data_IF_875011588404
#
_entry.id   IF_875011588404
#
_cell.length_a   1.000
_cell.length_b   1.000
_cell.length_c   1.000
_cell.angle_alpha   90.00
_cell.angle_beta   90.00
_cell.angle_gamma   90.00
#
_symmetry.space_group_name_H-M   'P 1'
#
loop_
_entity.id
_entity.type
_entity.pdbx_description
1 polymer ?
#
# COMPACT_ATOMS: atom_id res chain seq x y z
N UNK A 1 49.52 -74.92 27.66
CA UNK A 1 48.36 -73.77 28.05
C UNK A 1 47.00 -74.07 26.73
N UNK A 2 46.40 -73.60 27.67
CA UNK A 2 44.94 -73.77 27.00
C UNK A 2 44.28 -72.84 26.39
N UNK A 3 43.64 -72.63 24.96
CA UNK A 3 42.31 -71.64 24.96
C UNK A 3 41.14 -72.98 23.70
N UNK A 4 40.28 -72.62 23.87
CA UNK A 4 39.14 -72.56 23.17
C UNK A 4 38.79 -73.94 22.63
N UNK A 5 37.75 -74.37 22.39
CA UNK A 5 36.97 -74.80 21.61
C UNK A 5 34.97 -75.13 22.11
N UNK A 6 34.22 -74.53 21.72
CA UNK A 6 32.83 -75.50 21.19
C UNK A 6 31.37 -75.48 22.19
N UNK A 7 30.10 -75.09 22.00
CA UNK A 7 29.81 -74.92 20.85
C UNK A 7 27.79 -75.10 20.96
N UNK A 8 27.26 -75.38 19.97
CA UNK A 8 25.93 -75.78 19.87
C UNK A 8 24.92 -74.86 20.54
N UNK A 9 23.68 -74.75 19.27
CA UNK A 9 23.22 -75.70 18.50
C UNK A 9 21.98 -75.31 17.76
N UNK A 10 22.03 -75.37 16.13
CA UNK A 10 21.07 -75.76 15.33
C UNK A 10 19.65 -75.58 15.18
N UNK A 11 19.16 -74.97 14.41
CA UNK A 11 18.09 -75.09 12.97
C UNK A 11 17.21 -75.78 13.56
N UNK A 12 15.38 -74.86 12.95
CA UNK A 12 14.63 -75.41 12.69
C UNK A 12 13.95 -74.57 11.28
N UNK A 13 12.97 -75.21 10.45
CA UNK A 13 12.51 -73.97 9.15
C UNK A 13 10.97 -74.07 9.18
N UNK A 14 10.40 -73.12 8.96
CA UNK A 14 9.02 -72.60 8.41
C UNK A 14 8.97 -71.26 7.29
N UNK A 15 8.67 -71.24 6.31
CA UNK A 15 8.05 -70.68 5.31
C UNK A 15 6.85 -69.58 5.67
N UNK A 16 6.84 -68.94 5.18
CA UNK A 16 5.77 -67.88 4.97
C UNK A 16 6.04 -66.56 4.52
N UNK A 17 5.09 -66.67 3.54
CA UNK A 17 5.41 -64.95 2.54
C UNK A 17 4.26 -64.31 3.03
N UNK A 18 4.67 -62.80 3.32
CA UNK A 18 3.58 -61.72 3.60
C UNK A 18 4.75 -60.51 3.01
N UNK A 19 3.66 -59.78 1.83
CA UNK A 19 4.36 -58.77 1.02
C UNK A 19 3.87 -57.66 2.38
N UNK A 20 5.08 -57.01 2.75
CA UNK A 20 5.13 -55.63 3.48
C UNK A 20 5.30 -54.69 2.60
N UNK A 21 3.63 -54.39 1.49
CA UNK A 21 3.77 -52.87 0.68
C UNK A 21 3.85 -51.75 1.64
N UNK A 22 4.92 -51.84 2.48
CA UNK A 22 4.89 -50.10 3.17
C UNK A 22 4.16 -48.95 2.30
N UNK A 23 2.67 -49.05 2.17
CA UNK A 23 1.93 -47.98 1.86
C UNK A 23 2.24 -46.82 2.93
N UNK A 24 3.21 -45.83 2.61
CA UNK A 24 3.55 -44.71 2.93
C UNK A 24 2.06 -44.12 2.57
N UNK A 25 0.99 -44.10 3.71
CA UNK A 25 -0.28 -43.40 3.15
C UNK A 25 0.49 -41.84 3.66
N UNK A 26 0.54 -40.87 2.43
CA UNK A 26 0.80 -39.58 2.70
C UNK A 26 -0.75 -39.09 3.62
N UNK A 27 0.21 -38.63 4.93
CA UNK A 27 -1.13 -38.13 5.87
C UNK A 27 -1.57 -36.93 4.77
N UNK A 28 -3.01 -36.75 3.97
CA UNK A 28 -3.24 -35.56 3.70
C UNK A 28 -3.85 -35.18 5.16
N UNK A 29 -2.92 -34.08 4.89
CA UNK A 29 -3.25 -32.66 6.11
C UNK A 29 -4.24 -31.69 5.43
N UNK A 30 -5.07 -32.32 5.79
CA UNK A 30 -6.94 -31.65 5.75
C UNK A 30 -6.74 -30.29 6.02
N UNK A 31 -5.76 -29.77 5.46
CA UNK A 31 -5.18 -28.16 5.76
C UNK A 31 -6.94 -27.53 4.88
N UNK A 32 -7.64 -27.26 5.37
CA UNK A 32 -9.14 -26.61 5.01
C UNK A 32 -9.80 -26.54 6.11
N UNK A 33 -9.62 -26.03 7.65
CA UNK A 33 -9.93 -25.31 8.64
C UNK A 33 -10.14 -24.09 7.56
N UNK A 34 -11.34 -23.78 6.67
CA UNK A 34 -11.88 -22.59 6.21
C UNK A 34 -12.59 -22.34 7.32
N UNK A 35 -12.28 -20.94 7.64
CA UNK A 35 -12.07 -20.15 9.05
C UNK A 35 -13.50 -20.42 10.00
N UNK A 36 -13.13 -21.01 11.28
CA UNK A 36 -14.41 -21.54 12.17
C UNK A 36 -15.03 -20.65 12.75
N UNK A 37 -14.97 -19.09 12.38
CA UNK A 37 -14.71 -18.07 13.50
C UNK A 37 -16.70 -17.45 13.17
N UNK A 38 -17.26 -17.74 13.52
CA UNK A 38 -18.72 -17.00 13.46
C UNK A 38 -19.06 -15.51 13.40
N UNK A 39 -19.97 -15.07 12.24
CA UNK A 39 -20.17 -14.17 11.72
C UNK A 39 -21.47 -13.95 12.65
N UNK A 40 -21.47 -12.15 13.44
CA UNK A 40 -22.23 -11.82 14.30
C UNK A 40 -23.01 -10.79 13.52
N UNK A 41 -24.66 -10.86 13.23
CA UNK A 41 -24.57 -9.43 12.30
C UNK A 41 -26.18 -9.30 13.21
N UNK A 42 -26.17 -8.27 14.02
CA UNK A 42 -27.31 -7.58 14.79
C UNK A 42 -28.11 -6.25 13.85
N UNK A 43 -29.54 -6.21 13.40
CA UNK A 43 -30.43 -5.20 12.87
C UNK A 43 -31.67 -5.41 13.66
N UNK A 44 -32.41 -3.94 12.81
CA UNK A 44 -33.83 -3.92 13.36
C UNK A 44 -34.57 -4.74 12.86
N UNK A 45 -34.46 -5.20 11.24
CA UNK A 45 -35.37 -6.20 10.45
C UNK A 45 -34.17 -7.68 9.50
N UNK A 46 -34.53 -8.33 9.54
CA UNK A 46 -34.24 -9.33 8.39
C UNK A 46 -35.14 -9.75 7.59
N UNK A 47 -35.01 -9.97 6.56
CA UNK A 47 -35.79 -10.73 5.50
C UNK A 47 -34.98 -11.31 4.59
N UNK A 48 -35.18 -12.46 4.55
CA UNK A 48 -34.75 -14.14 3.65
C UNK A 48 -35.53 -14.35 2.55
N UNK A 49 -34.68 -13.99 0.79
CA UNK A 49 -35.54 -14.52 0.32
C UNK A 49 -34.92 -16.11 -0.44
N UNK A 50 -35.50 -17.02 -0.24
CA UNK A 50 -34.93 -18.51 -1.30
C UNK A 50 -34.41 -18.37 -2.72
N UNK A 51 -35.74 -17.87 -3.26
CA UNK A 51 -35.58 -17.37 -4.82
C UNK A 51 -34.56 -16.65 -5.28
N UNK A 52 -34.32 -16.04 -4.63
CA UNK A 52 -33.65 -14.64 -4.74
C UNK A 52 -31.69 -14.91 -4.25
N UNK A 53 -31.72 -15.86 -3.02
CA UNK A 53 -31.35 -16.09 -2.78
C UNK A 53 -30.53 -15.35 -1.69
N UNK A 54 -30.79 -14.04 -1.38
CA UNK A 54 -30.59 -12.97 -0.67
C UNK A 54 -31.03 -13.22 0.78
N UNK A 55 -30.28 -12.27 1.61
CA UNK A 55 -30.54 -12.25 3.07
C UNK A 55 -30.24 -10.87 3.52
N UNK A 56 -31.66 -9.52 3.75
CA UNK A 56 -31.58 -8.01 3.86
C UNK A 56 -31.83 -7.70 5.15
N UNK A 57 -30.36 -7.37 5.69
CA UNK A 57 -30.98 -6.81 7.46
C UNK A 57 -30.72 -5.00 7.24
N UNK A 58 -31.78 -4.44 7.54
CA UNK A 58 -32.39 -2.99 7.88
C UNK A 58 -32.23 -2.55 9.63
N UNK A 59 -32.16 -1.38 9.31
CA UNK A 59 -31.71 -0.79 10.46
C UNK A 59 -30.93 -1.13 11.64
N UNK A 60 -29.74 0.16 11.67
CA UNK A 60 -28.55 0.01 13.11
C UNK A 60 -28.23 -1.31 12.50
N UNK A 61 -27.74 -2.03 11.26
CA UNK A 61 -26.93 -2.85 11.30
C UNK A 61 -25.37 -2.68 11.60
N UNK A 62 -24.90 -3.79 12.79
CA UNK A 62 -23.68 -4.17 13.21
C UNK A 62 -23.42 -5.51 12.35
N UNK A 63 -22.22 -5.39 11.41
CA UNK A 63 -21.72 -7.00 11.44
C UNK A 63 -19.93 -7.34 12.09
N UNK A 64 -19.77 -8.06 13.19
CA UNK A 64 -18.70 -8.53 13.63
C UNK A 64 -18.06 -10.13 13.30
N UNK A 65 -16.79 -9.64 13.08
CA UNK A 65 -15.98 -10.96 12.64
C UNK A 65 -14.47 -10.81 13.18
N UNK A 66 -14.32 -11.69 14.01
CA UNK A 66 -12.38 -11.87 13.83
C UNK A 66 -11.65 -9.96 14.15
N UNK A 67 -12.10 -9.67 15.10
CA UNK A 67 -11.80 -8.12 14.86
C UNK A 67 -12.51 -7.06 13.95
N UNK A 68 -12.85 -7.25 12.64
CA UNK A 68 -13.50 -6.96 11.56
C UNK A 68 -15.37 -6.23 12.36
N UNK A 69 -15.66 -5.03 12.42
CA UNK A 69 -16.97 -4.19 12.80
C UNK A 69 -16.83 -3.68 11.76
N UNK A 70 -18.37 -3.98 11.26
CA UNK A 70 -18.67 -3.17 10.06
C UNK A 70 -20.68 -2.19 10.27
N UNK A 71 -20.19 -1.39 10.23
CA UNK A 71 -21.81 -0.32 10.42
C UNK A 71 -22.19 0.12 9.31
N UNK A 72 -23.67 0.07 9.49
CA UNK A 72 -24.84 0.39 7.96
C UNK A 72 -26.05 0.43 8.29
N UNK A 73 -26.50 1.17 7.62
CA UNK A 73 -28.05 1.39 7.14
C UNK A 73 -29.13 0.36 6.96
N UNK A 74 -28.10 -0.40 5.92
CA UNK A 74 -28.59 -1.46 5.31
C UNK A 74 -27.10 -2.92 4.91
N UNK A 75 -27.33 -4.16 5.47
CA UNK A 75 -26.88 -4.80 4.53
C UNK A 75 -27.51 -6.32 3.56
N UNK A 76 -27.30 -5.99 2.49
CA UNK A 76 -27.59 -7.31 1.51
C UNK A 76 -26.38 -8.20 1.58
N UNK A 77 -26.63 -9.69 1.77
CA UNK A 77 -25.77 -10.65 1.86
C UNK A 77 -26.47 -11.54 0.22
N UNK A 78 -25.70 -11.89 -0.86
CA UNK A 78 -25.91 -12.45 -1.53
C UNK A 78 -25.10 -13.72 -1.52
N UNK A 79 -26.09 -14.82 -1.85
CA UNK A 79 -25.25 -16.47 -1.64
C UNK A 79 -25.64 -17.01 -3.12
N UNK A 80 -24.87 -18.37 -3.49
CA UNK A 80 -25.30 -19.01 -4.66
C UNK A 80 -25.99 -20.14 -4.26
N UNK A 81 -26.72 -20.96 -5.29
CA UNK A 81 -27.34 -21.84 -4.93
C UNK A 81 -26.78 -23.31 -3.83
N UNK A 82 -25.43 -23.37 -3.35
CA UNK A 82 -24.73 -23.89 -2.92
C UNK A 82 -24.84 -23.43 -1.21
N UNK A 83 -25.73 -22.19 -1.08
CA UNK A 83 -25.65 -21.30 0.15
C UNK A 83 -23.92 -20.41 0.17
N UNK A 84 -23.05 -20.67 -0.60
CA UNK A 84 -22.16 -20.28 -0.16
C UNK A 84 -22.30 -18.29 -0.30
N UNK A 85 -21.55 -17.50 0.45
CA UNK A 85 -21.44 -15.80 0.14
C UNK A 85 -21.10 -15.35 -0.89
N UNK A 86 -21.27 -15.08 -2.14
CA UNK A 86 -20.63 -14.47 -2.79
C UNK A 86 -20.37 -12.73 -2.63
N UNK A 87 -21.30 -12.18 -2.09
CA UNK A 87 -21.01 -10.68 -2.47
C UNK A 87 -21.92 -10.18 -1.20
N UNK A 88 -21.17 -9.16 -0.03
CA UNK A 88 -21.99 -8.34 1.03
C UNK A 88 -22.04 -6.85 0.38
N UNK A 89 -23.15 -6.20 0.01
CA UNK A 89 -23.36 -5.15 -0.06
C UNK A 89 -23.73 -4.24 1.24
N UNK A 90 -23.16 -3.13 1.56
CA UNK A 90 -23.14 -2.45 3.13
C UNK A 90 -23.52 -1.28 2.64
N UNK A 91 -24.63 -0.75 2.78
CA UNK A 91 -25.01 1.22 2.74
C UNK A 91 -25.76 1.71 3.75
N UNK A 92 -25.19 3.16 3.81
CA UNK A 92 -25.62 3.60 4.85
C UNK A 92 -24.97 5.35 4.35
N UNK A 93 -25.05 6.12 5.85
CA UNK A 93 -24.67 7.27 5.41
C UNK A 93 -23.93 7.83 6.82
N UNK A 94 -22.60 7.19 7.69
CA UNK A 94 -22.18 6.35 6.43
C UNK A 94 -22.43 5.18 6.51
N UNK A 95 -21.34 4.01 5.97
CA UNK A 95 -21.17 3.07 6.30
C UNK A 95 -19.94 2.76 6.60
N UNK A 96 -19.80 1.86 7.72
CA UNK A 96 -18.24 2.45 8.60
C UNK A 96 -17.64 1.05 8.81
N UNK A 97 -16.34 0.86 8.59
CA UNK A 97 -15.41 -0.43 8.63
C UNK A 97 -13.99 0.16 9.35
N UNK A 98 -14.25 -1.01 10.23
CA UNK A 98 -13.13 -1.36 11.37
C UNK A 98 -12.59 -2.25 11.65
N UNK A 99 -11.24 -2.71 11.23
CA UNK A 99 -10.25 -4.17 11.70
C UNK A 99 -9.48 -3.32 12.67
N UNK A 100 -9.68 -4.02 13.44
CA UNK A 100 -8.54 -4.86 14.69
C UNK A 100 -7.20 -5.24 13.89
N UNK A 101 -6.46 -4.90 15.09
CA UNK A 101 -4.97 -5.81 14.68
C UNK A 101 -5.10 -7.33 15.12
N UNK A 102 -4.64 -8.09 14.83
CA UNK A 102 -4.23 -9.46 15.39
C UNK A 102 -4.55 -9.73 16.93
N UNK A 103 -3.74 -8.98 17.74
CA UNK A 103 -3.47 -8.64 19.06
C UNK A 103 -4.76 -7.98 19.76
N UNK A 104 -5.14 -7.21 18.87
CA UNK A 104 -6.96 -6.62 19.29
C UNK A 104 -6.12 -5.27 20.40
N UNK A 105 -4.41 -4.99 19.84
CA UNK A 105 -4.03 -3.89 21.09
C UNK A 105 -4.72 -2.46 19.66
N UNK A 106 -4.31 -2.69 18.54
CA UNK A 106 -4.84 -1.40 17.45
C UNK A 106 -5.79 -1.51 16.56
N UNK A 107 -5.93 -0.73 15.48
CA UNK A 107 -6.40 -0.31 14.59
C UNK A 107 -5.74 -0.68 13.07
N UNK A 108 -5.94 -1.68 12.91
CA UNK A 108 -5.45 -2.26 11.29
C UNK A 108 -5.23 -1.74 10.36
N UNK A 109 -6.37 -1.17 10.38
CA UNK A 109 -7.16 0.02 9.46
C UNK A 109 -8.33 0.23 9.58
N UNK A 110 -9.27 1.48 9.01
CA UNK A 110 -10.36 1.68 8.81
C UNK A 110 -10.74 2.81 7.69
N UNK A 111 -12.21 2.72 7.61
CA UNK A 111 -12.79 3.09 6.28
C UNK A 111 -14.39 3.53 6.58
N UNK A 112 -14.51 4.67 5.64
CA UNK A 112 -16.25 5.21 5.68
C UNK A 112 -16.46 5.30 4.25
N UNK A 113 -17.79 4.99 3.58
CA UNK A 113 -17.90 4.91 2.57
C UNK A 113 -19.86 5.25 2.26
N UNK A 114 -20.34 6.01 1.36
CA UNK A 114 -22.02 5.56 1.35
C UNK A 114 -22.21 3.78 1.05
N UNK A 115 -21.52 3.32 0.51
CA UNK A 115 -21.62 2.07 -0.06
C UNK A 115 -20.05 1.02 0.09
N UNK A 116 -19.89 0.15 0.66
CA UNK A 116 -19.07 -0.78 0.83
C UNK A 116 -19.43 -2.27 0.26
N UNK A 117 -18.93 -2.69 -0.75
CA UNK A 117 -18.95 -4.22 -1.32
C UNK A 117 -18.32 -4.99 -0.77
N UNK A 118 -18.05 -6.37 -0.13
CA UNK A 118 -17.34 -7.24 0.21
C UNK A 118 -17.80 -8.68 -0.40
N UNK A 119 -16.43 -8.84 -0.98
CA UNK A 119 -16.10 -9.92 -2.17
C UNK A 119 -15.28 -11.20 -1.20
N UNK A 120 -16.15 -12.29 -0.62
CA UNK A 120 -15.44 -13.18 0.54
C UNK A 120 -14.37 -14.04 -0.11
N UNK A 121 -14.20 -14.31 -1.89
CA UNK A 121 -13.92 -15.16 -2.40
C UNK A 121 -12.23 -14.35 -3.09
N UNK A 122 -12.21 -13.48 -2.50
CA UNK A 122 -11.02 -12.59 -3.22
C UNK A 122 -10.76 -11.62 -1.89
N UNK A 123 -11.14 -12.17 -0.12
CA UNK A 123 -10.61 -10.66 0.75
C UNK A 123 -10.83 -9.41 0.31
N UNK A 124 -11.52 -8.89 -0.48
CA UNK A 124 -11.66 -7.65 -0.97
C UNK A 124 -12.71 -7.04 -0.55
N UNK A 125 -12.59 -5.57 -0.19
CA UNK A 125 -14.09 -4.67 0.00
C UNK A 125 -13.43 -3.42 -1.01
N UNK A 126 -14.38 -3.38 -1.49
CA UNK A 126 -14.48 -2.27 -2.46
C UNK A 126 -15.66 -0.69 -2.16
N UNK A 127 -14.68 -0.28 -1.78
CA UNK A 127 -15.56 1.37 -1.20
C UNK A 127 -15.97 2.24 -2.23
N UNK A 128 -17.03 2.66 -2.60
CA UNK A 128 -17.63 3.69 -3.20
C UNK A 128 -18.04 5.22 -3.07
N UNK A 129 -18.56 6.16 -3.72
CA UNK A 129 -19.15 7.22 -3.08
C UNK A 129 -18.69 7.69 -1.66
N UNK A 130 -17.98 8.50 -2.09
CA UNK A 130 -17.00 9.64 -0.96
C UNK A 130 -16.23 8.52 0.15
N UNK A 131 -15.47 7.84 -0.43
CA UNK A 131 -14.56 6.40 -0.09
C UNK A 131 -13.50 7.28 0.46
N UNK A 132 -13.10 7.37 2.02
CA UNK A 132 -11.80 7.08 2.70
C UNK A 132 -11.20 5.85 3.63
N UNK A 133 -10.20 5.61 3.37
CA UNK A 133 -9.36 4.85 4.43
C UNK A 133 -8.33 5.40 4.89
N UNK A 134 -8.34 4.96 6.38
CA UNK A 134 -6.61 5.15 6.98
C UNK A 134 -6.34 4.13 7.71
N UNK A 135 -5.50 4.06 7.37
CA UNK A 135 -4.37 3.33 8.47
C UNK A 135 -3.22 3.73 9.34
N UNK A 136 -4.29 3.36 10.60
CA UNK A 136 -3.05 4.58 11.92
C UNK A 136 -1.61 4.54 12.21
N UNK A 137 -1.14 3.25 12.16
CA UNK A 137 0.27 2.68 12.34
C UNK A 137 0.90 3.78 11.59
N UNK A 138 0.22 3.82 10.18
CA UNK A 138 1.20 4.41 9.09
C UNK A 138 0.90 6.46 8.72
N UNK A 139 0.14 6.61 10.06
CA UNK A 139 -0.95 8.20 9.85
C UNK A 139 -1.20 8.65 8.39
N UNK A 140 -1.65 7.56 7.96
CA UNK A 140 -2.04 7.52 6.49
C UNK A 140 -3.79 7.64 6.12
N UNK A 141 -4.03 8.79 5.46
CA UNK A 141 -5.28 8.69 5.05
C UNK A 141 -4.99 9.01 3.39
N UNK A 142 -6.63 7.94 2.79
CA UNK A 142 -6.29 8.15 1.19
C UNK A 142 -7.95 8.31 1.09
N UNK A 143 -8.31 9.13 0.30
CA UNK A 143 -9.27 9.89 -0.09
C UNK A 143 -9.56 9.74 -1.80
N UNK A 144 -10.38 9.14 -2.28
CA UNK A 144 -10.99 9.06 -3.97
C UNK A 144 -12.65 8.70 -4.02
N UNK A 145 -13.03 8.13 -5.08
CA UNK A 145 -14.41 7.93 -5.69
C UNK A 145 -14.34 6.60 -5.48
N UNK A 146 -13.62 6.05 -5.62
CA UNK A 146 -13.42 4.20 -5.18
C UNK A 146 -12.00 4.08 -4.40
N UNK A 147 -12.15 3.09 -3.60
CA UNK A 147 -11.21 2.34 -2.75
C UNK A 147 -11.60 0.75 -2.96
N UNK A 148 -10.51 0.31 -3.10
CA UNK A 148 -10.14 -1.19 -3.01
C UNK A 148 -9.06 -1.65 -1.74
N UNK A 149 -9.82 -2.27 -0.83
CA UNK A 149 -8.75 -2.60 0.07
C UNK A 149 -8.91 -4.20 0.44
N UNK A 150 -8.09 -4.73 0.11
CA UNK A 150 -7.34 -6.41 0.05
C UNK A 150 -6.67 -6.43 1.36
N UNK A 151 -7.75 -7.27 1.76
CA UNK A 151 -7.22 -7.97 3.28
C UNK A 151 -6.88 -9.44 3.12
N UNK A 152 -6.01 -9.90 3.96
CA UNK A 152 -5.48 -11.66 4.49
C UNK A 152 -5.62 -11.48 5.76
N UNK A 153 -6.30 -12.16 6.41
CA UNK A 153 -6.18 -13.13 7.61
C UNK A 153 -6.68 -11.91 9.22
N UNK A 154 -7.10 -10.28 8.75
CA UNK A 154 -7.24 -9.53 8.82
C UNK A 154 -5.94 -8.11 8.97
N UNK A 155 -5.01 -9.23 8.18
CA UNK A 155 -4.02 -8.13 7.91
C UNK A 155 -3.93 -7.03 6.21
N UNK A 156 -3.71 -6.02 6.22
CA UNK A 156 -4.04 -4.72 5.11
C UNK A 156 -2.98 -5.12 4.34
N UNK A 157 -3.13 -6.10 2.90
CA UNK A 157 -2.07 -6.60 1.88
C UNK A 157 -1.91 -4.97 0.56
N UNK A 158 -2.89 -4.57 0.16
CA UNK A 158 -2.70 -3.60 -0.31
C UNK A 158 -4.46 -2.63 -0.48
N UNK A 159 -4.18 -1.14 -0.54
CA UNK A 159 -5.15 -0.39 -0.82
C UNK A 159 -4.92 0.09 -2.33
N UNK A 160 -6.15 -0.22 -3.73
CA UNK A 160 -6.17 0.91 -4.51
C UNK A 160 -6.97 1.96 -4.70
N UNK A 161 -6.47 3.33 -5.23
CA UNK A 161 -8.00 4.24 -4.95
C UNK A 161 -7.89 5.06 -6.17
N UNK A 162 -8.72 5.63 -6.98
CA UNK A 162 -9.29 6.09 -7.71
C UNK A 162 -10.07 7.18 -7.46
N UNK A 163 -10.14 8.13 -8.53
CA UNK A 163 -10.58 9.34 -8.19
C UNK A 163 -10.08 10.34 -9.00
N UNK A 164 -10.91 11.51 -9.00
CA UNK A 164 -10.67 13.17 -9.75
C UNK A 164 -10.90 14.19 -8.74
N UNK A 165 -9.90 14.28 -8.01
CA UNK A 165 -8.46 13.44 -7.03
C UNK A 165 -8.49 12.56 -6.16
N UNK A 166 -7.76 11.79 -6.43
CA UNK A 166 -7.61 11.12 -5.20
C UNK A 166 -6.68 11.35 -4.75
N UNK A 167 -6.36 11.89 -2.98
CA UNK A 167 -5.90 12.78 -2.59
C UNK A 167 -5.23 11.76 -0.94
N UNK A 168 -4.47 12.05 -0.82
CA UNK A 168 -3.58 11.71 0.50
C UNK A 168 -2.92 12.91 1.21
N UNK A 169 -3.64 12.34 2.73
CA UNK A 169 -2.46 13.11 3.80
C UNK A 169 -2.06 11.83 4.54
N UNK A 170 -1.13 12.22 4.63
CA UNK A 170 0.39 11.81 5.86
C UNK A 170 0.90 12.55 6.72
N UNK A 171 0.58 12.23 8.32
CA UNK A 171 1.14 13.06 9.16
C UNK A 171 2.22 12.19 9.83
N UNK A 172 3.25 13.78 10.20
CA UNK A 172 4.71 12.91 11.28
C UNK A 172 4.03 12.43 12.21
N UNK A 173 5.17 11.15 12.43
CA UNK A 173 4.70 10.53 13.32
C UNK A 173 4.43 11.02 14.76
N UNK A 174 3.42 10.38 15.74
CA UNK A 174 3.12 11.28 17.15
C UNK A 174 2.88 12.84 17.07
N UNK A 175 2.57 13.03 15.83
CA UNK A 175 2.23 14.54 15.44
C UNK A 175 1.19 15.04 14.61
N UNK A 176 0.57 16.30 14.70
CA UNK A 176 -0.38 16.57 13.95
C UNK A 176 0.36 17.70 13.17
N UNK A 177 1.66 17.68 12.73
CA UNK A 177 2.01 18.44 11.37
C UNK A 177 2.13 17.15 10.26
N UNK A 178 1.92 17.69 9.05
CA UNK A 178 2.32 17.08 8.01
C UNK A 178 3.12 16.29 7.30
N UNK A 179 3.57 15.48 7.15
CA UNK A 179 4.73 15.26 6.63
C UNK A 179 4.61 15.12 4.95
N UNK A 180 2.99 15.00 4.42
CA UNK A 180 3.29 14.99 2.94
C UNK A 180 1.79 14.80 2.77
N UNK A 181 1.17 15.94 1.25
CA UNK A 181 -0.01 15.36 0.98
C UNK A 181 0.66 15.23 -0.64
N UNK A 182 -0.44 14.45 -1.01
CA UNK A 182 -0.47 14.17 -2.48
C UNK A 182 -1.86 14.68 -3.35
N UNK A 183 -1.76 14.13 -4.28
CA UNK A 183 -3.22 14.15 -5.78
C UNK A 183 -2.90 13.46 -6.75
N UNK A 184 -3.66 12.53 -7.14
CA UNK A 184 -3.53 11.76 -8.35
C UNK A 184 -4.88 11.49 -8.72
N UNK A 185 -5.14 10.51 -10.07
CA UNK A 185 -5.96 10.01 -10.31
C UNK A 185 -5.90 8.67 -10.09
N UNK A 186 -4.91 7.87 -9.75
CA UNK A 186 -4.76 6.52 -8.91
C UNK A 186 -3.46 6.31 -8.17
N UNK A 187 -3.87 5.24 -7.39
CA UNK A 187 -2.88 5.42 -6.03
C UNK A 187 -2.97 3.70 -5.87
N UNK A 188 -1.93 3.43 -5.61
CA UNK A 188 -1.52 2.07 -4.87
C UNK A 188 -0.80 1.96 -3.77
N UNK A 189 -0.93 1.69 -3.14
CA UNK A 189 -0.22 1.45 -1.85
C UNK A 189 -0.42 0.31 -0.86
N UNK A 190 1.19 0.15 -0.91
CA UNK A 190 1.64 -1.57 -0.64
C UNK A 190 2.59 -1.67 0.33
N UNK A 191 1.73 -1.47 1.83
CA UNK A 191 2.42 -1.72 3.45
C UNK A 191 3.81 -2.42 3.47
N UNK A 192 3.68 -3.23 3.20
CA UNK A 192 4.64 -4.42 3.06
C UNK A 192 5.58 -4.08 2.53
N UNK A 193 5.79 -3.49 1.58
CA UNK A 193 7.06 -2.73 1.01
C UNK A 193 7.25 -0.99 1.42
N UNK A 194 6.85 -0.54 2.29
CA UNK A 194 6.73 0.89 2.51
C UNK A 194 6.88 1.39 1.55
N UNK A 195 5.41 1.33 0.37
CA UNK A 195 5.86 1.83 -0.66
C UNK A 195 4.08 2.38 -1.30
N UNK A 196 4.34 3.74 -1.83
CA UNK A 196 3.20 4.21 -2.11
C UNK A 196 3.63 4.49 -3.51
N UNK A 197 2.71 4.59 -4.67
CA UNK A 197 2.71 4.81 -5.69
C UNK A 197 1.47 5.75 -6.68
N UNK A 198 1.96 6.91 -7.00
CA UNK A 198 0.89 7.75 -7.70
C UNK A 198 1.22 7.60 -8.83
N UNK A 199 -0.09 7.56 -9.44
CA UNK A 199 0.02 7.86 -10.99
C UNK A 199 -1.48 8.84 -11.43
N UNK A 200 -1.01 9.18 -13.22
CA UNK A 200 -1.88 9.92 -13.93
C UNK A 200 -1.92 11.17 -13.02
N UNK A 201 -1.33 12.35 -13.78
CA UNK A 201 -1.71 13.72 -12.70
C UNK A 201 -0.91 13.76 -11.26
N UNK A 202 0.15 12.91 -10.96
CA UNK A 202 0.75 12.88 -9.99
C UNK A 202 1.32 14.04 -9.36
N UNK A 203 1.10 14.73 -8.07
CA UNK A 203 1.70 15.69 -7.88
C UNK A 203 1.60 15.85 -6.20
N UNK A 204 2.57 15.40 -5.71
CA UNK A 204 3.37 15.88 -3.80
C UNK A 204 3.52 16.59 -3.50
N UNK A 205 3.24 16.85 -2.39
CA UNK A 205 4.19 18.12 -1.66
C UNK A 205 4.22 18.12 -0.50
N UNK A 206 5.67 18.49 0.09
CA UNK A 206 6.21 18.35 1.53
C UNK A 206 6.42 19.36 2.03
N UNK A 207 5.16 20.23 3.02
CA UNK A 207 5.19 21.37 3.49
C UNK A 207 6.66 21.68 4.32
N UNK A 208 6.90 20.61 4.74
CA UNK A 208 8.12 21.31 6.00
C UNK A 208 9.35 21.47 5.15
N UNK A 209 9.61 21.61 3.72
CA UNK A 209 10.47 21.49 2.82
C UNK A 209 9.80 22.62 1.76
N UNK A 210 8.93 23.17 1.81
CA UNK A 210 7.88 24.15 0.82
C UNK A 210 8.52 23.24 -0.45
N UNK A 211 8.42 22.02 -0.67
CA UNK A 211 8.56 21.20 -1.99
C UNK A 211 7.55 20.73 -2.35
N UNK A 212 7.85 20.76 -3.78
CA UNK A 212 6.29 20.57 -4.32
C UNK A 212 7.13 19.48 -5.60
N UNK A 213 6.53 18.19 -6.01
CA UNK A 213 6.88 17.62 -7.21
C UNK A 213 6.12 17.28 -7.92
N UNK A 214 6.03 17.08 -9.32
CA UNK A 214 4.67 16.72 -10.32
C UNK A 214 5.49 15.51 -11.36
N UNK A 215 4.35 15.03 -11.37
CA UNK A 215 5.23 13.43 -12.94
C UNK A 215 4.02 12.77 -13.17
N UNK A 216 3.92 11.87 -14.23
CA UNK A 216 3.60 11.13 -14.66
C UNK A 216 3.00 10.03 -13.69
N UNK A 217 4.05 9.78 -12.98
CA UNK A 217 4.25 8.85 -11.29
C UNK A 217 4.99 8.91 -10.57
N UNK A 218 4.61 8.74 -9.70
CA UNK A 218 5.44 9.54 -7.98
C UNK A 218 5.50 7.89 -7.44
N UNK A 219 6.51 7.26 -7.07
CA UNK A 219 6.70 6.33 -5.95
C UNK A 219 7.47 7.08 -4.44
N UNK A 220 6.83 6.86 -4.02
CA UNK A 220 6.82 7.39 -2.62
C UNK A 220 7.44 5.67 -1.36
N UNK A 221 8.91 6.28 -0.73
CA UNK A 221 8.99 5.29 -0.05
C UNK A 221 9.09 5.68 1.57
N UNK A 222 9.11 4.66 2.38
CA UNK A 222 9.02 4.98 3.55
C UNK A 222 9.88 4.42 4.42
N UNK A 223 10.34 5.09 5.89
CA UNK A 223 11.08 4.19 6.85
C UNK A 223 10.38 3.49 7.82
N UNK A 224 10.89 2.64 8.35
CA UNK A 224 9.89 1.75 9.70
C UNK A 224 9.43 2.70 10.60
N UNK A 225 9.88 4.51 10.58
CA UNK A 225 8.96 4.71 11.41
C UNK A 225 8.13 5.78 10.72
N UNK A 226 7.68 5.14 9.66
CA UNK A 226 7.13 6.15 8.47
C UNK A 226 7.19 7.24 7.72
N UNK A 227 8.39 8.09 8.46
CA UNK A 227 8.76 8.89 7.69
C UNK A 227 9.08 9.16 6.14
N UNK A 228 8.60 10.12 5.06
CA UNK A 228 9.40 9.71 3.76
C UNK A 228 10.79 9.55 3.34
N UNK A 229 11.50 8.36 3.47
CA UNK A 229 12.77 7.89 2.93
C UNK A 229 12.91 8.23 1.32
N UNK A 230 12.52 8.21 0.91
CA UNK A 230 12.65 8.59 -1.15
C UNK A 230 11.53 8.85 -1.69
N UNK A 231 11.10 9.72 -2.56
CA UNK A 231 10.11 9.93 -3.48
C UNK A 231 11.04 10.02 -5.11
N UNK A 232 10.75 9.47 -5.65
CA UNK A 232 11.27 9.00 -7.06
C UNK A 232 9.88 9.18 -7.79
N UNK A 233 10.08 10.34 -8.71
CA UNK A 233 9.17 10.74 -9.98
C UNK A 233 9.82 10.59 -11.19
N UNK A 234 8.66 10.35 -11.58
CA UNK A 234 8.77 10.23 -13.52
C UNK A 234 8.20 10.96 -14.58
N UNK A 235 8.40 11.29 -15.39
CA UNK A 235 7.62 11.91 -16.05
C UNK A 235 8.06 12.83 -17.64
N UNK A 236 7.47 13.35 -18.63
CA UNK A 236 7.83 13.61 -19.74
C UNK A 236 7.28 15.46 -19.79
N UNK A 237 7.78 16.41 -18.94
CA UNK A 237 8.93 15.97 -18.13
C UNK A 237 7.93 15.72 -16.75
N UNK A 238 8.80 15.00 -15.74
CA UNK A 238 8.73 15.76 -14.17
C UNK A 238 8.97 16.74 -13.44
N UNK A 239 8.70 17.43 -13.42
CA UNK A 239 8.75 18.85 -12.49
C UNK A 239 8.98 18.79 -11.01
N UNK A 240 10.06 19.59 -10.21
CA UNK A 240 10.26 19.98 -9.13
C UNK A 240 10.29 21.46 -8.75
N UNK A 241 9.61 22.03 -7.75
CA UNK A 241 9.67 23.57 -7.47
C UNK A 241 9.80 23.08 -5.69
N UNK A 242 10.43 24.53 -5.83
CA UNK A 242 11.28 23.89 -4.08
C UNK A 242 11.63 25.44 -3.78
N UNK A 243 10.46 26.13 -2.22
CA UNK A 243 10.89 27.49 -2.37
C UNK A 243 11.71 27.50 -0.95
N UNK A 244 11.85 28.71 -0.29
CA UNK A 244 12.95 29.32 0.45
C UNK A 244 12.59 29.25 1.73
N UNK A 245 12.65 28.67 3.07
CA UNK A 245 12.20 28.29 3.80
C UNK A 245 12.06 29.25 4.58
N UNK A 246 12.95 30.80 4.16
CA UNK A 246 13.30 31.88 5.19
C UNK A 246 12.03 32.97 4.80
N UNK A 247 12.15 33.30 3.16
CA UNK A 247 11.63 34.21 2.73
C UNK A 247 10.23 34.10 1.22
N UNK A 248 10.18 32.43 1.75
CA UNK A 248 9.22 31.71 0.71
C UNK A 248 9.13 31.97 -0.98
N UNK A 249 10.50 32.70 -1.08
CA UNK A 249 10.58 32.71 -2.73
C UNK A 249 11.30 31.49 -3.38
N UNK A 250 11.67 31.61 -4.90
CA UNK A 250 11.73 30.22 -5.81
C UNK A 250 13.35 29.91 -5.34
N UNK A 251 13.68 28.78 -4.37
CA UNK A 251 15.07 29.02 -3.89
C UNK A 251 15.46 27.63 -5.61
N UNK A 252 14.84 27.00 -6.28
CA UNK A 252 14.57 26.36 -7.37
C UNK A 252 13.53 25.87 -8.18
N UNK A 253 13.79 25.81 -9.43
CA UNK A 253 12.39 24.97 -10.38
C UNK A 253 13.46 23.50 -10.94
N UNK A 254 12.77 22.78 -11.25
CA UNK A 254 13.88 21.99 -12.45
C UNK A 254 12.90 20.97 -13.06
N UNK A 255 13.28 20.44 -14.03
CA UNK A 255 12.89 19.26 -14.95
C UNK A 255 13.91 18.54 -15.74
N UNK A 256 12.88 17.06 -15.44
CA UNK A 256 13.85 16.28 -16.09
C UNK A 256 12.55 14.65 -16.34
N UNK A 257 13.51 13.97 -16.77
CA UNK A 257 12.58 12.66 -16.98
C UNK A 257 12.12 11.92 -15.86
N UNK A 258 13.44 11.78 -15.15
CA UNK A 258 13.57 11.11 -13.89
C UNK A 258 14.14 12.59 -12.81
N UNK A 259 13.48 11.92 -11.35
CA UNK A 259 14.09 12.63 -10.51
C UNK A 259 14.04 12.04 -9.39
N UNK A 260 14.92 11.76 -8.46
CA UNK A 260 14.79 10.79 -6.64
C UNK A 260 15.01 12.33 -5.95
N UNK A 261 14.36 12.30 -5.09
CA UNK A 261 14.92 12.90 -4.25
C UNK A 261 14.91 12.44 -2.43
N UNK A 262 15.42 12.84 -1.71
CA UNK A 262 16.17 11.98 -0.73
C UNK A 262 16.31 13.35 0.37
N UNK A 263 14.86 13.22 1.75
CA UNK A 263 14.35 14.46 2.37
C UNK A 263 15.91 14.76 2.89
N UNK A 264 16.36 16.21 3.12
CA UNK A 264 17.39 16.56 4.28
C UNK A 264 18.61 16.68 3.74
N UNK A 265 18.83 15.70 2.48
CA UNK A 265 19.92 14.80 1.84
C UNK A 265 20.49 15.52 0.44
N UNK A 266 19.73 14.92 -0.61
CA UNK A 266 20.02 15.27 -1.86
C UNK A 266 18.65 15.50 -3.11
N UNK A 267 19.19 15.98 -4.22
CA UNK A 267 18.06 15.74 -5.44
C UNK A 267 19.06 15.14 -6.07
N UNK A 268 18.33 14.49 -7.19
CA UNK A 268 19.38 13.82 -7.87
C UNK A 268 17.99 13.71 -9.17
N UNK A 269 18.08 14.66 -10.80
CA UNK A 269 17.80 14.73 -11.86
C UNK A 269 18.52 13.89 -12.97
N UNK A 270 17.98 13.23 -13.66
CA UNK A 270 18.39 12.40 -14.61
C UNK A 270 17.37 12.30 -15.76
N UNK A 271 17.95 12.05 -17.11
CA UNK A 271 17.59 12.11 -18.31
C UNK A 271 17.02 13.37 -18.72
N UNK A 272 18.34 13.99 -19.50
CA UNK A 272 17.48 15.49 -19.68
C UNK A 272 17.35 16.49 -18.81
N UNK A 273 18.01 16.92 -17.58
CA UNK A 273 17.70 17.66 -16.66
C UNK A 273 17.87 19.04 -16.66
N UNK A 274 17.31 19.70 -16.20
CA UNK A 274 17.42 21.33 -16.40
C UNK A 274 16.95 21.85 -15.29
N UNK A 275 18.17 22.96 -14.47
CA UNK A 275 17.25 23.62 -13.02
C UNK A 275 17.38 25.08 -13.21
N UNK A 276 16.65 25.48 -12.88
CA UNK A 276 16.81 26.95 -13.29
C UNK A 276 17.10 27.71 -11.42
N UNK A 277 17.38 28.56 -11.68
CA UNK A 277 17.97 29.05 -10.02
C UNK A 277 17.94 30.66 -10.60
N UNK A 278 17.73 31.49 -9.57
CA UNK A 278 17.16 33.01 -9.40
C UNK A 278 17.99 33.60 -10.64
N UNK A 279 19.41 33.40 -10.40
CA UNK A 279 20.77 34.09 -11.91
C UNK A 279 21.43 33.21 -12.22
N UNK A 280 20.89 31.69 -12.58
CA UNK A 280 21.70 30.70 -13.39
C UNK A 280 20.37 29.66 -13.64
N UNK A 281 21.00 29.25 -15.17
CA UNK A 281 20.44 27.68 -15.30
C UNK A 281 21.46 27.07 -15.81
N UNK A 282 21.07 25.94 -15.54
CA UNK A 282 21.97 24.51 -15.47
C UNK A 282 21.47 23.20 -15.94
N UNK A 283 22.07 22.88 -17.16
CA UNK A 283 21.68 21.96 -18.06
C UNK A 283 22.89 20.44 -18.19
N UNK A 284 22.09 19.21 -18.08
CA UNK A 284 22.84 18.16 -17.56
C UNK A 284 22.13 16.85 -18.26
N UNK A 285 22.57 15.68 -18.44
CA UNK A 285 22.17 14.42 -17.99
C UNK A 285 21.83 14.17 -17.16
N UNK A 286 22.86 14.61 -15.77
CA UNK A 286 22.37 14.16 -14.85
C UNK A 286 22.57 15.33 -13.75
N UNK A 287 22.22 15.74 -12.72
CA UNK A 287 22.42 17.11 -11.76
C UNK A 287 22.15 16.53 -10.43
N UNK A 288 22.90 16.27 -9.97
CA UNK A 288 22.83 15.86 -8.59
C UNK A 288 23.03 17.65 -7.62
N UNK A 289 21.85 17.83 -6.69
CA UNK A 289 22.34 19.07 -5.81
C UNK A 289 21.98 18.63 -4.17
N UNK A 290 23.13 18.60 -3.37
CA UNK A 290 23.13 18.67 -1.63
C UNK A 290 22.58 19.34 -1.60
N UNK A 291 21.31 18.93 -0.33
CA UNK A 291 20.89 19.96 0.27
C UNK A 291 21.26 20.21 1.85
N UNK A 292 22.04 19.83 1.98
CA UNK A 292 22.81 19.84 3.33
C UNK A 292 23.91 21.10 3.08
N UNK A 293 25.03 20.49 1.81
CA UNK A 293 26.22 21.43 1.32
C UNK A 293 26.11 22.96 0.21
N UNK A 294 24.52 22.91 -0.27
CA UNK A 294 24.09 23.18 -1.35
C UNK A 294 24.98 23.57 -2.26
N UNK A 295 25.79 22.40 -2.24
CA UNK A 295 26.59 22.20 -3.84
C UNK A 295 25.79 21.31 -5.14
N UNK A 296 25.49 21.74 -6.36
CA UNK A 296 25.04 21.23 -7.17
C UNK A 296 26.16 20.73 -8.22
N UNK A 297 26.21 19.55 -8.53
CA UNK A 297 26.74 18.95 -9.69
C UNK A 297 25.96 17.96 -10.51
N UNK A 298 26.47 19.00 -12.13
CA UNK A 298 26.16 18.88 -13.25
C UNK A 298 27.49 17.67 -14.00
N UNK A 299 26.40 16.96 -14.78
CA UNK A 299 27.79 15.49 -15.80
C UNK A 299 26.77 15.76 -16.61
N UNK A 300 27.93 15.62 -18.00
CA UNK A 300 27.28 15.39 -19.18
C UNK A 300 27.35 13.76 -19.53
N UNK A 301 26.88 13.15 -20.55
CA UNK A 301 26.88 11.90 -21.08
C UNK A 301 28.33 11.44 -21.93
N UNK A 302 29.27 10.94 -21.55
CA UNK A 302 30.50 10.92 -22.42
C UNK A 302 30.12 10.42 -23.60
N UNK A 303 29.37 9.05 -23.83
CA UNK A 303 29.17 8.05 -24.62
C UNK A 303 28.16 9.23 -25.63
N UNK A 304 27.67 9.72 -25.62
CA UNK A 304 26.68 10.70 -26.40
C UNK A 304 27.04 11.81 -27.00
N UNK A 305 28.28 12.10 -26.34
CA UNK A 305 29.01 13.92 -26.45
C UNK A 305 28.16 14.78 -26.04
N UNK A 306 27.18 14.24 -24.91
CA UNK A 306 26.27 15.71 -24.51
C UNK A 306 27.02 16.47 -23.47
N UNK A 307 27.02 17.88 -23.58
CA UNK A 307 27.84 18.49 -22.34
C UNK A 307 27.14 19.20 -21.27
N UNK A 308 27.43 19.04 -20.18
CA UNK A 308 27.21 20.26 -19.16
C UNK A 308 26.80 21.58 -19.82
N UNK A 309 25.77 22.54 -19.71
CA UNK A 309 25.74 23.91 -20.53
C UNK A 309 24.78 24.59 -18.80
N UNK A 310 25.98 25.89 -18.82
CA UNK A 310 25.74 26.85 -17.69
C UNK A 310 25.63 27.95 -18.33
N UNK A 311 23.98 28.70 -17.85
CA UNK A 311 24.14 29.64 -18.66
C UNK A 311 23.71 30.86 -17.21
N UNK A 312 24.51 32.09 -17.05
CA UNK A 312 24.48 33.19 -15.90
C UNK A 312 23.73 34.06 -16.51
N UNK A 313 23.04 34.67 -15.82
CA UNK A 313 22.58 36.31 -15.97
C UNK A 313 23.24 37.43 -15.46
N UNK A 314 23.30 38.11 -15.90
CA UNK A 314 23.92 39.45 -15.79
C UNK A 314 22.59 40.14 -14.89
N UNK A 315 23.81 40.14 -13.24
CA UNK A 315 22.72 41.19 -12.51
C UNK A 315 22.12 42.65 -13.19
N UNK A 316 21.44 42.96 -13.04
CA UNK A 316 20.99 44.53 -13.41
C UNK A 316 21.30 45.32 -12.26
N UNK A 317 22.29 45.99 -12.58
CA UNK A 317 22.91 47.14 -10.97
C UNK A 317 22.03 48.14 -11.03
#
# INVERSE_FOLDING_TARGET
MKCNKAMRTSRWVVVFMIALNSLFMPVIRAEQLKSKTPVYIDSNRAIYSEDKLITRFIGAVTTVRQGLEVKSDELIIYSNALGEVEKLVATGNPTYIKQMTQDGQGVEYSSESLQADYFPKKSLWVLTQRAVAWKPSDSLRIKGDKIEIYNKDGHLEEMKAEGKPTTIRKMLPDSTRIDYNSESLKVHYLPTQSRLTLTENAVAWQPSEQLRVKGDQIDIFFQEDSRVKKMTSYGRPTRIKKLSLVDGQEEFRSRSLQADYFPGQLFLLSKSAVVWKKDSTYIGEKIEYDLVTKIAKAVGEPKTKKRVRVILQPQRK
#
